data_IF_762969248439
#
_entry.id   IF_762969248439
#
_cell.length_a   1.000
_cell.length_b   1.000
_cell.length_c   1.000
_cell.angle_alpha   90.00
_cell.angle_beta   90.00
_cell.angle_gamma   90.00
#
_symmetry.space_group_name_H-M   'P 1'
#
loop_
_entity.id
_entity.type
_entity.pdbx_description
1 polymer ?
#
# COMPACT_ATOMS: atom_id res chain seq x y z
N UNK A 1 -19.42 8.77 -4.47
CA UNK A 1 -20.75 7.31 -4.94
C UNK A 1 -19.44 6.48 -5.72
N UNK A 2 -19.87 5.26 -5.30
CA UNK A 2 -19.42 4.51 -5.82
C UNK A 2 -19.86 3.96 -7.64
N UNK A 3 -19.50 4.39 -8.39
CA UNK A 3 -19.64 4.06 -9.74
C UNK A 3 -21.16 3.89 -10.02
N UNK A 4 -21.94 2.41 -9.67
CA UNK A 4 -22.50 1.92 -9.94
C UNK A 4 -23.90 3.11 -10.22
N UNK A 5 -24.37 3.16 -8.83
CA UNK A 5 -25.46 4.25 -8.31
C UNK A 5 -25.20 5.52 -8.67
N UNK A 6 -24.28 5.90 -9.93
CA UNK A 6 -24.17 7.02 -10.71
C UNK A 6 -25.71 7.20 -11.93
N UNK A 7 -26.51 5.62 -12.04
CA UNK A 7 -27.32 5.77 -12.92
C UNK A 7 -28.63 6.49 -12.55
N UNK A 8 -28.79 6.47 -11.14
CA UNK A 8 -30.17 6.90 -10.37
C UNK A 8 -29.91 7.40 -9.45
N UNK A 9 -28.70 8.03 -8.92
CA UNK A 9 -28.18 8.46 -7.59
C UNK A 9 -28.61 8.15 -6.12
N UNK A 10 -28.98 6.94 -5.94
CA UNK A 10 -29.12 6.85 -4.84
C UNK A 10 -28.87 5.97 -4.27
N UNK A 11 -28.77 5.65 -2.99
CA UNK A 11 -27.93 4.28 -2.08
C UNK A 11 -28.91 2.76 -2.41
N UNK A 12 -28.43 1.75 -2.60
CA UNK A 12 -29.34 0.31 -3.32
C UNK A 12 -30.27 0.36 -4.49
N UNK A 13 -29.65 1.52 -5.44
CA UNK A 13 -30.58 1.56 -6.53
C UNK A 13 -30.43 0.07 -7.51
N UNK A 14 -29.68 -0.57 -7.24
CA UNK A 14 -29.55 -1.95 -7.99
C UNK A 14 -29.87 -2.88 -7.23
N UNK A 15 -30.45 -3.61 -6.94
CA UNK A 15 -31.12 -4.52 -6.83
C UNK A 15 -30.34 -6.20 -7.56
N UNK A 16 -30.12 -5.89 -8.80
CA UNK A 16 -29.45 -6.82 -9.45
C UNK A 16 -27.60 -6.46 -9.57
N UNK A 17 -26.73 -7.45 -8.96
CA UNK A 17 -25.28 -7.62 -9.24
C UNK A 17 -24.95 -7.15 -10.42
N UNK A 18 -25.04 -8.14 -11.10
CA UNK A 18 -24.71 -8.45 -12.74
C UNK A 18 -24.42 -6.85 -13.18
N UNK A 19 -26.09 -5.81 -13.52
CA UNK A 19 -26.05 -4.66 -14.33
C UNK A 19 -25.35 -3.47 -13.02
N UNK A 20 -25.18 -3.80 -11.55
CA UNK A 20 -24.12 -3.12 -11.04
C UNK A 20 -23.00 -2.95 -11.66
N UNK A 21 -22.31 -4.07 -11.92
CA UNK A 21 -21.20 -4.43 -12.27
C UNK A 21 -20.85 -3.61 -13.63
N UNK A 22 -21.72 -3.72 -14.54
CA UNK A 22 -21.79 -3.24 -16.00
C UNK A 22 -21.82 -1.63 -16.04
N UNK A 23 -22.78 -1.75 -15.26
CA UNK A 23 -23.06 -0.11 -15.01
C UNK A 23 -21.37 0.64 -14.31
N UNK A 24 -20.73 0.04 -13.58
CA UNK A 24 -19.59 0.56 -13.02
C UNK A 24 -18.49 0.50 -13.77
N UNK A 25 -18.31 -0.67 -14.61
CA UNK A 25 -16.95 -0.64 -15.44
C UNK A 25 -17.83 0.17 -16.56
N UNK A 26 -18.89 0.43 -17.40
CA UNK A 26 -19.19 1.44 -18.41
C UNK A 26 -18.83 2.87 -17.92
N UNK A 27 -19.08 3.43 -16.44
CA UNK A 27 -18.57 4.49 -16.25
C UNK A 27 -17.09 4.89 -16.04
N UNK A 28 -16.42 3.67 -15.27
CA UNK A 28 -14.92 4.01 -15.29
C UNK A 28 -14.23 4.23 -16.66
N UNK A 29 -15.13 3.62 -17.59
CA UNK A 29 -14.48 3.62 -19.16
C UNK A 29 -14.45 5.56 -19.39
N UNK A 30 -15.58 6.19 -19.11
CA UNK A 30 -15.88 7.25 -19.28
C UNK A 30 -15.12 7.98 -18.48
N UNK A 31 -14.63 7.96 -17.77
CA UNK A 31 -13.87 8.72 -16.91
C UNK A 31 -12.66 8.26 -17.55
N UNK A 32 -12.14 7.53 -17.53
CA UNK A 32 -10.84 7.18 -18.81
C UNK A 32 -10.48 8.19 -19.61
N UNK A 33 -11.51 7.83 -20.50
CA UNK A 33 -11.71 8.70 -21.70
C UNK A 33 -11.74 9.93 -21.50
N UNK A 34 -12.79 10.51 -20.89
CA UNK A 34 -12.42 12.01 -19.97
C UNK A 34 -11.31 12.64 -19.46
N UNK A 35 -10.30 11.50 -18.74
CA UNK A 35 -9.28 12.01 -18.27
C UNK A 35 -7.82 12.33 -19.17
N UNK A 36 -7.98 11.77 -20.77
CA UNK A 36 -6.97 12.57 -21.66
C UNK A 36 -6.16 12.09 -21.36
N UNK A 37 -5.80 10.35 -21.18
CA UNK A 37 -4.48 9.95 -20.85
C UNK A 37 -3.17 10.19 -19.51
N UNK A 38 -4.57 11.19 -18.46
CA UNK A 38 -3.88 11.05 -17.48
C UNK A 38 -4.43 10.46 -16.35
N UNK A 39 -3.79 8.96 -16.20
CA UNK A 39 -4.37 8.06 -15.51
C UNK A 39 -4.20 7.74 -13.99
N UNK A 40 -3.56 8.85 -13.27
CA UNK A 40 -3.65 9.06 -12.36
C UNK A 40 -5.20 10.17 -11.74
N UNK A 41 -5.70 11.52 -12.94
CA UNK A 41 -6.83 11.80 -12.62
C UNK A 41 -7.88 10.81 -12.81
N UNK A 42 -7.82 9.93 -13.84
CA UNK A 42 -8.91 8.75 -13.74
C UNK A 42 -8.81 8.09 -12.94
N UNK A 43 -7.73 7.71 -12.42
CA UNK A 43 -7.97 6.65 -10.86
C UNK A 43 -8.89 7.70 -9.63
N UNK A 44 -8.28 9.10 -9.41
CA UNK A 44 -8.36 9.77 -8.56
C UNK A 44 -10.31 10.51 -8.78
N UNK A 45 -10.22 10.52 -9.98
CA UNK A 45 -12.08 10.82 -10.54
C UNK A 45 -12.71 9.68 -9.97
N UNK A 46 -12.59 8.20 -10.10
CA UNK A 46 -13.30 7.55 -10.15
C UNK A 46 -13.13 7.28 -8.78
N UNK A 47 -12.35 7.70 -7.40
CA UNK A 47 -12.69 7.65 -5.94
C UNK A 47 -13.71 8.60 -5.73
N UNK A 48 -13.47 9.99 -6.60
CA UNK A 48 -14.55 11.52 -6.38
C UNK A 48 -15.77 11.65 -7.17
N UNK A 49 -15.71 11.14 -7.77
CA UNK A 49 -16.69 10.86 -9.34
C UNK A 49 -16.17 12.23 -10.11
N UNK A 50 -16.64 11.88 -11.38
CA UNK A 50 -16.14 12.31 -12.55
C UNK A 50 -16.25 14.01 -12.64
N UNK A 51 -16.75 14.90 -11.83
CA UNK A 51 -16.67 16.11 -11.14
C UNK A 51 -15.27 16.97 -10.86
N UNK A 52 -14.55 15.86 -10.29
CA UNK A 52 -13.20 16.28 -10.12
C UNK A 52 -12.21 16.33 -11.12
N UNK A 53 -12.64 15.55 -12.03
CA UNK A 53 -11.80 16.29 -13.83
C UNK A 53 -12.17 17.46 -14.37
N UNK A 54 -13.49 17.96 -14.38
CA UNK A 54 -13.71 19.03 -14.65
C UNK A 54 -13.01 19.98 -13.63
N UNK A 55 -12.17 19.94 -12.40
CA UNK A 55 -12.30 21.06 -11.06
C UNK A 55 -10.35 20.96 -11.52
N UNK A 56 -9.85 20.11 -12.14
CA UNK A 56 -8.44 19.46 -12.33
C UNK A 56 -8.09 20.73 -13.51
N UNK A 57 -9.09 20.11 -14.39
CA UNK A 57 -8.60 21.02 -15.93
C UNK A 57 -8.66 22.28 -15.97
N UNK A 58 -9.76 22.78 -15.28
CA UNK A 58 -9.97 24.21 -15.00
C UNK A 58 -8.96 25.13 -13.91
N UNK A 59 -7.97 24.15 -13.40
CA UNK A 59 -7.12 24.71 -12.79
C UNK A 59 -5.67 24.61 -13.01
N UNK A 60 -5.24 23.12 -13.44
CA UNK A 60 -3.81 23.06 -13.79
C UNK A 60 -3.39 22.33 -15.04
N UNK A 61 -4.66 21.19 -15.53
CA UNK A 61 -4.92 21.17 -16.65
C UNK A 61 -4.42 19.10 -16.22
N UNK A 62 -3.55 18.88 -15.06
CA UNK A 62 -3.57 17.71 -15.00
C UNK A 62 -3.48 16.89 -13.48
N UNK A 63 -3.60 16.18 -12.97
CA UNK A 63 -3.24 15.55 -11.66
C UNK A 63 -2.66 16.15 -10.56
N UNK A 64 -2.80 16.71 -9.80
CA UNK A 64 -2.04 16.62 -8.53
C UNK A 64 -2.75 16.04 -6.89
N UNK A 65 -1.53 15.65 -5.94
CA UNK A 65 -2.20 15.20 -4.66
C UNK A 65 -2.99 17.05 -4.08
N UNK A 66 -2.22 17.72 -4.44
CA UNK A 66 -2.86 19.11 -3.96
C UNK A 66 -4.23 19.11 -4.35
N UNK A 67 -4.37 19.47 -5.41
CA UNK A 67 -5.54 19.28 -5.82
C UNK A 67 -6.69 18.42 -5.41
N UNK A 68 -5.85 17.01 -5.22
CA UNK A 68 -7.31 16.10 -4.21
C UNK A 68 -7.43 16.60 -3.27
N UNK A 69 -6.69 17.04 -2.30
CA UNK A 69 -7.07 17.47 -0.78
C UNK A 69 -7.82 18.46 -0.67
N UNK A 70 -7.55 20.00 -1.99
CA UNK A 70 -8.43 21.43 -2.13
C UNK A 70 -9.84 20.48 -2.42
N UNK A 71 -9.84 19.52 -3.56
CA UNK A 71 -11.40 19.00 -3.82
C UNK A 71 -12.25 18.48 -2.68
N UNK A 72 -11.45 17.35 -2.16
CA UNK A 72 -12.16 16.71 -1.05
C UNK A 72 -12.55 17.65 -0.23
N UNK A 73 -11.72 18.89 0.54
CA UNK A 73 -11.80 20.13 1.60
C UNK A 73 -13.15 20.71 1.07
N UNK A 74 -13.05 21.06 -0.02
CA UNK A 74 -14.32 21.66 -0.59
C UNK A 74 -16.12 21.09 -0.69
N UNK A 75 -15.75 19.67 -0.94
CA UNK A 75 -16.71 18.45 -1.35
C UNK A 75 -17.19 18.30 0.63
N UNK A 76 -16.29 18.17 1.52
CA UNK A 76 -16.15 17.70 2.83
C UNK A 76 -17.48 18.83 3.48
N UNK A 77 -16.84 20.44 2.98
CA UNK A 77 -17.88 21.52 3.48
C UNK A 77 -19.09 21.54 3.07
N UNK A 78 -19.43 21.57 1.38
CA UNK A 78 -20.68 21.39 0.99
C UNK A 78 -21.49 19.79 1.88
N UNK A 79 -20.87 18.80 2.01
CA UNK A 79 -21.88 17.70 2.48
C UNK A 79 -21.48 17.66 4.00
N UNK A 80 -21.20 18.29 4.86
CA UNK A 80 -20.83 18.27 6.04
C UNK A 80 -22.11 18.39 6.83
N UNK A 81 -22.62 18.55 6.48
CA UNK A 81 -24.14 19.18 7.23
C UNK A 81 -25.36 17.89 6.95
N UNK A 82 -24.80 16.64 6.59
CA UNK A 82 -25.53 15.45 6.18
C UNK A 82 -25.43 14.53 7.52
N UNK A 83 -24.25 14.18 8.30
CA UNK A 83 -23.60 13.67 9.27
C UNK A 83 -23.25 11.97 8.53
N UNK A 84 -23.21 12.26 7.21
CA UNK A 84 -23.01 10.75 6.76
C UNK A 84 -21.42 10.57 6.52
N UNK A 85 -20.68 11.60 6.87
CA UNK A 85 -18.97 11.70 6.58
C UNK A 85 -18.27 11.16 7.72
N UNK A 86 -17.32 10.45 7.65
CA UNK A 86 -16.24 9.94 8.27
C UNK A 86 -14.78 10.40 7.45
N UNK A 87 -14.30 10.88 8.39
CA UNK A 87 -12.27 10.81 7.75
C UNK A 87 -11.54 9.76 7.91
N UNK A 88 -11.39 9.47 6.52
CA UNK A 88 -10.58 8.28 6.69
C UNK A 88 -9.55 8.12 7.05
N UNK A 89 -8.63 9.17 7.02
CA UNK A 89 -7.06 9.43 7.31
C UNK A 89 -7.30 11.01 8.83
N UNK A 90 -6.86 10.47 9.68
CA UNK A 90 -7.26 11.73 10.45
C UNK A 90 -6.18 12.50 10.47
N UNK A 91 -5.22 12.36 10.04
CA UNK A 91 -3.91 13.85 9.57
C UNK A 91 -4.23 14.82 8.55
N UNK A 92 -5.41 14.08 7.87
CA UNK A 92 -6.44 15.22 7.12
C UNK A 92 -7.53 16.23 7.90
N UNK A 93 -7.85 15.76 8.58
CA UNK A 93 -8.73 16.33 9.62
C UNK A 93 -8.48 18.28 9.80
N UNK A 94 -7.11 18.80 9.88
CA UNK A 94 -6.59 20.00 9.92
C UNK A 94 -7.08 20.75 8.62
N UNK A 95 -6.69 19.63 7.59
CA UNK A 95 -7.16 20.11 6.28
C UNK A 95 -8.94 20.03 5.92
N UNK A 96 -9.75 19.40 6.62
CA UNK A 96 -10.86 19.30 6.18
C UNK A 96 -11.12 18.06 4.82
N UNK A 97 -9.91 17.54 4.69
CA UNK A 97 -10.48 17.06 3.04
C UNK A 97 -10.79 15.33 3.77
N UNK A 98 -11.90 15.42 4.09
CA UNK A 98 -12.46 14.03 4.63
C UNK A 98 -13.67 13.79 3.43
N UNK A 99 -13.74 14.17 1.98
CA UNK A 99 -14.27 13.67 1.40
C UNK A 99 -13.47 12.34 0.45
N UNK A 100 -14.44 11.33 0.56
CA UNK A 100 -13.32 10.15 0.00
C UNK A 100 -12.15 9.64 0.38
N UNK A 101 -11.14 9.22 -0.30
CA UNK A 101 -9.87 9.10 -0.35
C UNK A 101 -8.84 9.89 -1.11
N UNK A 102 -8.11 10.91 -0.15
CA UNK A 102 -6.92 11.46 -1.02
C UNK A 102 -5.71 10.69 -0.98
N UNK A 103 -5.38 9.68 -0.75
CA UNK A 103 -4.55 8.85 -1.48
C UNK A 103 -4.61 7.67 -1.95
N UNK A 104 -5.67 7.64 -2.96
CA UNK A 104 -6.27 6.76 -3.63
C UNK A 104 -5.30 6.36 -4.56
N UNK A 105 -4.64 7.36 -5.87
CA UNK A 105 -3.82 7.10 -6.42
C UNK A 105 -2.74 6.83 -5.88
N UNK A 106 -1.85 7.21 -4.88
CA UNK A 106 -1.05 6.33 -4.27
C UNK A 106 -1.22 4.46 -3.78
N UNK A 107 -2.40 4.62 -3.10
CA UNK A 107 -2.78 3.25 -2.45
C UNK A 107 -3.33 2.38 -3.70
N UNK A 108 -3.28 2.36 -5.04
CA UNK A 108 -4.32 1.93 -6.04
C UNK A 108 -2.50 1.47 -6.69
N UNK A 109 -1.31 2.75 -7.18
CA UNK A 109 -0.61 2.64 -7.88
C UNK A 109 0.77 1.78 -7.60
N UNK A 110 0.59 1.89 -5.66
CA UNK A 110 1.26 0.73 -5.06
C UNK A 110 1.27 -0.39 -5.46
N UNK A 111 0.40 -1.18 -6.32
CA UNK A 111 0.39 -2.40 -6.74
C UNK A 111 1.21 -2.43 -8.29
N UNK A 112 1.10 -1.13 -9.18
CA UNK A 112 2.01 -1.60 -10.62
C UNK A 112 3.26 -0.84 -10.28
N UNK A 113 3.92 -0.67 -9.11
CA UNK A 113 5.16 -0.32 -9.18
C UNK A 113 5.78 -1.33 -8.88
N UNK A 114 5.72 -2.57 -9.01
CA UNK A 114 6.69 -4.09 -8.86
C UNK A 114 7.67 -4.10 -10.06
N UNK A 115 8.57 -3.24 -10.19
CA UNK A 115 9.74 -3.87 -11.06
C UNK A 115 11.12 -3.84 -10.41
N UNK A 116 11.95 -4.34 -9.54
CA UNK A 116 12.78 -4.09 -8.48
C UNK A 116 14.20 -3.94 -9.44
N UNK A 117 14.44 -2.68 -8.76
CA UNK A 117 15.68 -1.89 -9.41
C UNK A 117 16.87 -2.91 -9.29
N UNK A 118 17.45 -4.24 -9.98
CA UNK A 118 18.24 -5.06 -10.00
C UNK A 118 19.66 -4.01 -10.51
N UNK A 119 20.17 -3.53 -9.94
CA UNK A 119 21.45 -2.80 -10.04
C UNK A 119 22.47 -3.03 -8.36
N UNK A 120 23.27 -3.96 -8.64
CA UNK A 120 24.09 -4.35 -7.25
C UNK A 120 23.77 -5.98 -7.14
N UNK A 121 24.78 -6.13 -6.25
CA UNK A 121 25.05 -7.65 -5.40
C UNK A 121 23.65 -7.17 -4.38
N UNK A 122 23.49 -6.99 -3.70
CA UNK A 122 22.04 -6.75 -2.99
C UNK A 122 20.90 -5.55 -3.91
N UNK A 123 19.32 -6.20 -4.02
CA UNK A 123 18.84 -5.75 -3.96
C UNK A 123 17.72 -5.04 -2.89
N UNK A 124 16.97 -3.54 -2.77
CA UNK A 124 16.52 -3.21 -1.83
C UNK A 124 15.66 -4.40 -1.72
N UNK A 125 14.86 -5.20 -0.34
CA UNK A 125 13.76 -6.46 -0.21
C UNK A 125 12.55 -5.61 -0.26
N UNK A 126 12.44 -4.22 -0.63
CA UNK A 126 10.68 -3.94 -0.36
C UNK A 126 11.41 -2.37 -1.62
N UNK A 127 9.89 -2.54 -2.56
CA UNK A 127 10.25 -1.48 -3.26
C UNK A 127 9.41 -0.38 -2.99
N UNK A 128 9.56 0.87 -3.62
CA UNK A 128 8.73 2.26 -3.44
C UNK A 128 8.94 3.37 -2.33
N UNK A 129 10.37 3.32 -2.00
CA UNK A 129 11.18 4.09 -1.21
C UNK A 129 10.57 4.27 0.34
N UNK A 130 11.04 3.70 1.08
CA UNK A 130 10.01 3.74 2.65
C UNK A 130 11.60 3.68 3.62
N UNK A 131 10.92 4.89 4.47
CA UNK A 131 11.91 5.33 5.87
C UNK A 131 12.20 3.73 6.53
N UNK A 132 13.26 3.80 6.54
CA UNK A 132 14.03 3.04 7.81
C UNK A 132 13.60 3.54 8.67
N UNK A 133 12.75 2.71 9.70
CA UNK A 133 12.25 2.76 10.98
C UNK A 133 12.44 2.73 11.88
N UNK A 134 13.55 1.96 11.87
CA UNK A 134 14.92 1.44 13.06
C UNK A 134 16.00 0.91 12.03
N UNK A 135 17.45 1.67 12.20
CA UNK A 135 18.77 1.30 12.00
C UNK A 135 19.01 -0.21 12.97
N UNK A 136 20.34 -0.85 12.18
CA UNK A 136 20.64 -1.88 12.69
C UNK A 136 21.46 -1.18 14.00
N UNK A 137 22.11 -1.84 15.12
CA UNK A 137 22.35 -0.83 16.28
C UNK A 137 21.56 -1.12 17.47
N UNK A 138 22.48 -0.61 18.55
CA UNK A 138 21.65 -0.50 19.64
C UNK A 138 20.75 0.37 19.58
N UNK A 139 19.53 0.39 20.47
CA UNK A 139 18.67 1.13 20.56
C UNK A 139 17.61 0.70 21.66
N UNK A 140 16.81 1.36 21.69
CA UNK A 140 15.61 1.31 23.08
C UNK A 140 14.66 0.83 22.23
N UNK A 141 14.25 -0.71 23.38
CA UNK A 141 13.80 -1.79 22.59
C UNK A 141 12.14 -1.09 23.16
N UNK A 142 11.20 -0.71 22.18
CA UNK A 142 10.37 -0.03 21.81
C UNK A 142 8.58 -0.80 22.39
N UNK A 143 8.77 -2.39 23.20
CA UNK A 143 8.33 -2.77 24.38
C UNK A 143 8.19 -2.94 25.61
N UNK A 144 9.83 -2.95 26.06
CA UNK A 144 10.40 -3.05 27.25
C UNK A 144 10.88 -1.87 27.49
N UNK A 145 10.96 -1.13 27.09
CA UNK A 145 12.24 0.45 27.32
C UNK A 145 13.44 0.00 27.71
N UNK A 146 13.89 -1.30 27.24
CA UNK A 146 15.51 -1.53 27.33
C UNK A 146 16.30 -1.19 26.39
N UNK A 147 18.08 -1.15 26.64
CA UNK A 147 18.55 -0.98 25.70
C UNK A 147 18.82 -2.20 25.12
N UNK A 148 18.52 -2.62 23.57
CA UNK A 148 18.71 -3.73 23.09
C UNK A 148 19.76 -3.66 21.57
N UNK A 149 20.23 -4.72 21.62
CA UNK A 149 21.15 -5.02 20.10
C UNK A 149 19.86 -5.07 19.22
N UNK A 150 19.72 -4.10 17.81
CA UNK A 150 18.94 -5.10 16.57
C UNK A 150 19.59 -5.10 16.11
N UNK A 151 19.52 -6.26 15.53
CA UNK A 151 20.24 -7.18 14.72
C UNK A 151 19.32 -7.42 12.91
N UNK A 152 18.90 -6.17 12.84
CA UNK A 152 18.15 -6.12 11.60
C UNK A 152 17.71 -4.54 11.06
N UNK A 153 17.18 -4.43 10.02
CA UNK A 153 17.00 -2.85 9.89
C UNK A 153 15.77 -2.25 9.58
N UNK A 154 14.75 -2.56 10.42
CA UNK A 154 12.95 -2.05 9.87
C UNK A 154 12.46 -1.10 8.65
N UNK A 155 11.92 -1.40 8.10
CA UNK A 155 11.62 -0.83 6.60
C UNK A 155 9.98 -1.06 7.32
N UNK A 156 9.63 0.28 6.93
CA UNK A 156 7.86 0.53 6.80
C UNK A 156 7.44 -0.45 5.87
N UNK A 157 6.17 -0.78 5.31
CA UNK A 157 5.19 -1.44 4.74
C UNK A 157 3.83 -1.45 4.94
N UNK A 158 3.41 -1.82 4.14
CA UNK A 158 2.19 -1.57 4.27
C UNK A 158 1.79 -3.48 4.65
N UNK A 159 1.01 -3.89 5.53
CA UNK A 159 0.59 -5.01 6.24
C UNK A 159 -0.27 -5.56 5.37
N UNK A 160 -0.09 -7.23 5.06
CA UNK A 160 -0.81 -8.31 4.12
C UNK A 160 -0.80 -7.69 2.74
N UNK A 161 -0.45 -6.58 2.14
CA UNK A 161 -0.19 -6.07 1.25
C UNK A 161 1.16 -5.98 0.58
N UNK A 162 2.22 -5.43 0.98
CA UNK A 162 3.57 -5.45 0.34
C UNK A 162 4.12 -6.57 0.31
N UNK A 163 4.49 -6.85 -1.37
CA UNK A 163 5.28 -8.30 -1.47
C UNK A 163 7.03 -7.88 -0.70
N UNK A 164 7.54 -8.86 -0.14
CA UNK A 164 9.05 -9.03 -0.15
C UNK A 164 9.68 -9.65 -0.64
N UNK A 165 10.78 -9.51 -1.32
CA UNK A 165 11.46 -9.98 -2.42
C UNK A 165 12.88 -10.00 -1.73
N UNK A 166 13.87 -11.58 -2.28
CA UNK A 166 15.12 -11.92 -2.05
C UNK A 166 16.15 -11.05 -2.60
N UNK A 167 16.69 -10.14 -1.44
CA UNK A 167 17.91 -9.60 -1.87
C UNK A 167 18.58 -9.79 -2.90
N UNK A 168 19.07 -11.06 -3.02
CA UNK A 168 20.24 -11.85 -4.07
C UNK A 168 19.49 -13.36 -3.83
N UNK A 169 20.42 -13.60 -5.42
CA UNK A 169 19.66 -14.99 -5.40
C UNK A 169 20.43 -16.18 -4.48
N UNK A 170 19.92 -16.82 -4.30
CA UNK A 170 20.31 -18.26 -3.19
C UNK A 170 19.26 -19.15 -2.96
N UNK A 171 19.25 -19.98 -2.13
CA UNK A 171 18.62 -21.36 -1.59
C UNK A 171 17.91 -20.93 -0.11
N UNK A 172 16.52 -21.23 0.09
CA UNK A 172 15.79 -20.71 1.00
C UNK A 172 15.96 -22.04 1.65
N UNK A 173 16.90 -21.74 3.47
CA UNK A 173 17.21 -22.95 4.25
C UNK A 173 16.24 -22.89 4.83
N UNK A 174 15.35 -21.70 5.58
CA UNK A 174 14.06 -21.59 6.33
C UNK A 174 12.89 -20.81 5.88
N UNK A 175 11.87 -21.10 6.20
CA UNK A 175 10.77 -20.71 5.75
C UNK A 175 9.27 -21.37 6.51
N UNK A 176 9.19 -20.91 7.94
CA UNK A 176 8.01 -21.28 8.35
C UNK A 176 7.56 -20.12 9.77
N UNK A 177 6.84 -20.66 10.11
CA UNK A 177 6.33 -19.64 11.50
C UNK A 177 7.12 -20.17 12.66
N UNK A 178 8.11 -18.60 13.31
CA UNK A 178 9.18 -18.85 14.23
C UNK A 178 8.53 -18.30 15.56
N UNK A 179 7.53 -18.76 16.38
CA UNK A 179 6.80 -18.22 17.16
C UNK A 179 6.44 -16.65 17.46
N UNK A 180 5.08 -16.56 18.44
CA UNK A 180 4.47 -15.54 18.42
C UNK A 180 5.70 -14.54 19.17
N UNK A 181 6.59 -14.33 20.34
CA UNK A 181 7.10 -14.21 20.79
C UNK A 181 8.76 -13.87 20.09
N UNK A 182 8.68 -14.24 18.76
CA UNK A 182 10.00 -14.18 18.14
C UNK A 182 9.84 -13.37 16.66
N UNK A 183 10.60 -14.00 15.74
CA UNK A 183 10.51 -13.39 14.15
C UNK A 183 8.88 -13.82 13.30
N UNK A 184 8.03 -14.35 14.42
CA UNK A 184 6.71 -14.83 13.44
C UNK A 184 6.97 -15.25 11.85
N UNK A 185 6.11 -14.87 11.19
CA UNK A 185 6.61 -15.99 9.83
C UNK A 185 8.05 -15.43 9.57
N UNK A 186 8.89 -16.43 8.79
CA UNK A 186 10.18 -16.36 8.52
C UNK A 186 11.07 -17.18 7.52
N UNK A 187 11.17 -16.17 6.58
CA UNK A 187 11.89 -16.56 5.48
C UNK A 187 13.56 -16.55 5.27
N UNK A 188 15.01 -17.47 5.84
CA UNK A 188 15.73 -17.00 5.12
C UNK A 188 16.57 -17.71 4.48
N UNK A 189 17.58 -17.33 3.37
CA UNK A 189 17.80 -17.26 2.21
C UNK A 189 19.42 -17.26 2.71
N UNK A 190 20.20 -18.46 2.15
CA UNK A 190 21.65 -18.56 2.08
C UNK A 190 21.93 -18.30 0.79
N UNK A 191 23.21 -16.73 0.59
CA UNK A 191 23.95 -16.57 -0.90
C UNK A 191 24.99 -16.88 -0.61
N UNK A 192 25.28 -18.07 -1.61
CA UNK A 192 26.46 -18.59 -1.65
C UNK A 192 26.99 -19.49 0.19
N UNK A 193 28.36 -19.59 0.59
CA UNK A 193 28.56 -20.28 1.68
C UNK A 193 28.95 -19.08 3.41
N UNK A 194 28.98 -17.82 2.47
CA UNK A 194 28.84 -17.33 4.06
C UNK A 194 27.85 -15.89 4.38
N UNK A 195 26.81 -15.77 3.67
CA UNK A 195 26.04 -14.87 3.94
C UNK A 195 24.62 -15.74 4.29
N UNK A 196 23.40 -15.40 5.17
CA UNK A 196 22.24 -15.42 4.92
C UNK A 196 21.38 -13.91 5.00
N UNK A 197 20.41 -13.92 4.02
CA UNK A 197 19.47 -12.67 4.61
C UNK A 197 18.19 -13.69 5.26
N UNK A 198 17.49 -12.67 6.22
CA UNK A 198 16.36 -13.16 7.02
C UNK A 198 15.23 -12.20 6.78
N UNK A 199 14.09 -12.33 6.51
CA UNK A 199 12.44 -11.67 6.26
C UNK A 199 11.74 -12.19 7.38
N UNK A 200 11.62 -11.31 8.47
CA UNK A 200 10.48 -12.11 9.51
C UNK A 200 9.47 -11.33 9.42
N UNK A 201 8.56 -10.89 10.63
CA UNK A 201 7.46 -10.60 10.62
C UNK A 201 6.01 -10.77 9.16
N UNK A 202 6.25 -11.56 8.69
CA UNK A 202 5.25 -11.53 7.53
C UNK A 202 4.28 -12.48 7.25
N UNK A 203 3.02 -11.36 7.25
CA UNK A 203 2.02 -12.00 6.90
C UNK A 203 1.49 -13.48 5.92
N UNK A 204 2.43 -13.72 4.94
CA UNK A 204 2.14 -14.79 4.59
C UNK A 204 3.49 -15.52 3.61
N UNK A 205 3.90 -16.52 3.74
CA UNK A 205 5.00 -17.06 2.80
C UNK A 205 4.95 -17.32 1.40
N UNK A 206 5.76 -17.37 0.70
CA UNK A 206 5.37 -17.34 -0.91
C UNK A 206 6.45 -18.33 -1.29
N UNK A 207 7.48 -18.71 -0.62
CA UNK A 207 8.17 -19.43 -0.73
C UNK A 207 8.48 -21.03 0.30
N UNK A 208 8.97 -22.07 -0.30
CA UNK A 208 9.38 -23.40 0.87
C UNK A 208 10.97 -23.23 1.07
N UNK A 209 11.05 -23.95 2.41
CA UNK A 209 12.66 -24.70 2.62
C UNK A 209 12.70 -25.64 1.43
N UNK A 210 14.06 -25.27 0.82
CA UNK A 210 14.86 -25.92 -0.29
C UNK A 210 14.82 -25.13 -1.40
N UNK A 211 13.63 -24.16 -1.84
CA UNK A 211 13.82 -23.70 -3.15
C UNK A 211 15.35 -22.84 -3.64
N UNK A 212 14.85 -22.75 -4.71
CA UNK A 212 16.15 -21.52 -4.86
C UNK A 212 15.74 -20.54 -5.47
N UNK A 213 15.74 -19.07 -5.22
CA UNK A 213 15.08 -18.31 -5.60
C UNK A 213 16.01 -17.32 -6.51
N UNK A 214 15.99 -16.45 -7.34
CA UNK A 214 16.50 -15.10 -8.16
C UNK A 214 16.31 -14.03 -7.04
N UNK A 215 17.14 -13.09 -7.46
CA UNK A 215 17.20 -11.88 -7.06
C UNK A 215 16.18 -10.87 -7.14
N UNK A 216 15.25 -10.50 -6.37
CA UNK A 216 14.14 -10.01 -6.59
C UNK A 216 12.90 -10.58 -7.05
N UNK A 217 13.48 -11.78 -6.68
CA UNK A 217 11.62 -12.85 -6.53
C UNK A 217 11.04 -12.80 -4.87
N UNK A 218 9.50 -12.83 -5.18
CA UNK A 218 8.64 -12.37 -4.25
C UNK A 218 9.25 -13.56 -3.26
N UNK A 219 9.23 -13.33 -1.99
CA UNK A 219 9.32 -14.48 -1.06
C UNK A 219 8.65 -14.44 0.25
N UNK A 220 7.62 -13.13 0.59
CA UNK A 220 6.64 -12.95 1.12
C UNK A 220 5.46 -11.95 0.96
N UNK A 221 5.25 -11.89 2.41
CA UNK A 221 3.95 -10.17 2.20
C UNK A 221 4.50 -9.90 3.56
N UNK A 222 4.71 -9.17 3.21
CA UNK A 222 4.72 -7.93 4.33
C UNK A 222 3.92 -8.33 5.88
N UNK A 223 4.18 -8.26 7.10
CA UNK A 223 2.87 -8.32 8.06
C UNK A 223 3.51 -7.88 9.19
N UNK A 224 2.83 -8.53 10.78
CA UNK A 224 3.38 -7.89 12.30
C UNK A 224 3.18 -9.46 12.80
N UNK A 225 4.05 -10.20 11.88
CA UNK A 225 3.35 -11.70 13.18
C UNK A 225 4.60 -12.22 13.86
N UNK A 226 4.31 -12.23 15.05
CA UNK A 226 5.82 -12.31 16.42
C UNK A 226 5.74 -11.44 17.00
N UNK A 227 6.72 -10.77 17.53
CA UNK A 227 6.41 -9.82 18.29
C UNK A 227 7.34 -8.15 17.85
N UNK A 228 5.97 -7.91 16.88
CA UNK A 228 6.21 -6.62 16.08
C UNK A 228 5.15 -5.56 16.83
N UNK A 229 5.69 -4.17 17.31
CA UNK A 229 4.47 -3.37 18.42
C UNK A 229 3.46 -2.71 17.44
N UNK A 230 3.96 -2.85 16.08
CA UNK A 230 2.14 -2.10 14.55
C UNK A 230 2.57 -2.35 13.65
N UNK A 231 2.30 -1.78 12.89
CA UNK A 231 1.92 -1.82 11.10
C UNK A 231 3.38 -1.21 10.73
N UNK A 232 4.25 -1.56 9.98
CA UNK A 232 5.09 -3.37 9.57
C UNK A 232 6.33 -2.80 9.23
N UNK A 233 6.92 -3.30 9.92
CA UNK A 233 8.76 -3.77 10.07
C UNK A 233 9.09 -5.50 9.39
N UNK A 234 9.69 -5.43 8.17
CA UNK A 234 10.28 -6.88 7.95
C UNK A 234 11.33 -7.02 8.07
N UNK A 235 11.94 -7.09 9.61
CA UNK A 235 13.55 -7.98 9.58
C UNK A 235 13.69 -9.26 10.25
#
# INVERSE_FOLDING_TARGET
>A
MQDSESLCGSVGCFDDPELSIKQGVKYFSGVIERADGDNKLALQSYNFGGGFIDYVIEREGSYSQELAIDFSAMKYEELSHTGNYSCIHPEMLPKWACYGDVFYVDNVLRYYDYAVAVDGEFAVPVQGGLNTTSNYGMRTHPISGEVDMHKGMDFDCVGNVTPIFAAQSGKVVYSQFQGAAGYGNLVMIQHGDQLITGYAHLSSLSVDAGDTVKQGQKVGVCGTTGSSTGPPSPF
#
